data_IF_393060925211
#
_entry.id   IF_393060925211
#
_cell.length_a   1.000
_cell.length_b   1.000
_cell.length_c   1.000
_cell.angle_alpha   90.00
_cell.angle_beta   90.00
_cell.angle_gamma   90.00
#
_symmetry.space_group_name_H-M   'P 1'
#
loop_
_entity.id
_entity.type
_entity.pdbx_description
1 polymer ?
#
# COMPACT_ATOMS: atom_id res chain seq x y z
N UNK A 1 -5.27 11.73 16.22
CA UNK A 1 -4.61 11.96 14.99
C UNK A 1 -3.32 11.56 15.94
N UNK A 2 -2.63 10.63 14.89
CA UNK A 2 -1.33 10.11 15.62
C UNK A 2 0.06 11.16 15.72
N UNK A 3 1.12 11.33 16.05
CA UNK A 3 2.22 12.33 16.25
C UNK A 3 2.71 12.48 15.07
N UNK A 4 2.78 13.37 14.22
CA UNK A 4 3.47 13.67 12.49
C UNK A 4 5.35 13.20 12.54
N UNK A 5 5.54 13.46 13.59
CA UNK A 5 6.89 13.56 13.60
C UNK A 5 7.59 12.37 13.95
N UNK A 6 7.42 11.68 14.69
CA UNK A 6 6.80 10.17 14.66
C UNK A 6 6.49 9.70 13.40
N UNK A 7 5.53 9.16 13.03
CA UNK A 7 4.93 8.63 12.09
C UNK A 7 5.01 8.81 10.68
N UNK A 8 5.07 10.03 10.16
CA UNK A 8 5.64 10.43 9.04
C UNK A 8 6.29 9.59 8.06
N UNK A 9 7.61 9.85 8.85
CA UNK A 9 8.84 9.02 8.10
C UNK A 9 8.26 7.59 7.99
N UNK A 10 7.61 6.66 8.52
CA UNK A 10 7.18 5.10 8.39
C UNK A 10 5.83 5.59 7.16
N UNK A 11 5.52 6.30 7.40
CA UNK A 11 4.29 6.32 6.49
C UNK A 11 4.98 6.49 4.90
N UNK A 12 5.92 7.07 4.29
CA UNK A 12 6.42 7.38 3.35
C UNK A 12 7.26 6.24 3.02
N UNK A 13 7.88 5.27 3.76
CA UNK A 13 8.86 4.30 3.68
C UNK A 13 7.23 3.20 3.15
N UNK A 14 6.58 3.08 3.84
CA UNK A 14 5.56 2.46 3.68
C UNK A 14 5.02 2.61 2.16
N UNK A 15 4.78 3.80 1.79
CA UNK A 15 3.75 4.08 0.59
C UNK A 15 5.11 3.92 -0.73
N UNK A 16 6.41 4.51 -0.66
CA UNK A 16 7.30 3.80 -1.24
C UNK A 16 7.28 2.25 -1.53
N UNK A 17 7.63 1.78 -0.82
CA UNK A 17 6.76 -0.16 -1.02
C UNK A 17 5.68 -0.48 -1.70
N UNK A 18 4.66 0.05 -1.58
CA UNK A 18 3.15 -0.05 -1.94
C UNK A 18 3.13 0.00 -3.27
N UNK A 19 3.90 1.67 -3.81
CA UNK A 19 4.40 1.83 -5.33
C UNK A 19 5.39 0.39 -6.16
N UNK A 20 6.24 0.16 -5.31
CA UNK A 20 7.18 -0.41 -5.76
C UNK A 20 6.31 -1.83 -5.83
N UNK A 21 5.34 -2.56 -5.13
CA UNK A 21 4.68 -3.62 -5.80
C UNK A 21 3.59 -3.87 -6.97
N UNK A 22 3.45 -2.13 -7.54
CA UNK A 22 2.50 -2.10 -8.35
C UNK A 22 3.68 -2.32 -9.75
N UNK A 23 2.77 -3.16 -10.66
CA UNK A 23 3.33 -4.19 -12.27
C UNK A 23 2.85 -2.88 -13.07
N UNK A 24 3.48 -2.55 -14.23
CA UNK A 24 3.43 -1.69 -15.26
C UNK A 24 1.60 -2.35 -16.11
N UNK A 25 0.94 -3.16 -15.73
CA UNK A 25 -0.70 -3.04 -16.18
C UNK A 25 -1.65 -2.70 -14.50
N UNK A 26 -1.17 -1.87 -13.65
CA UNK A 26 -1.66 -1.47 -12.71
C UNK A 26 -2.01 -2.00 -12.13
N UNK A 27 -1.88 -3.55 -12.09
CA UNK A 27 -2.06 -4.92 -10.78
C UNK A 27 -0.89 -4.69 -9.70
N UNK A 28 -1.36 -4.48 -8.44
CA UNK A 28 -1.06 -4.72 -7.42
C UNK A 28 -0.63 -5.78 -6.87
N UNK A 29 0.98 -6.37 -6.93
CA UNK A 29 1.43 -7.75 -6.60
C UNK A 29 1.91 -7.63 -4.61
N UNK A 30 2.41 -9.10 -4.76
CA UNK A 30 2.15 -9.40 -3.19
C UNK A 30 0.99 -9.39 -2.07
N UNK A 31 0.16 -10.01 -2.73
CA UNK A 31 -1.53 -9.66 -2.13
C UNK A 31 -1.77 -10.67 -1.48
N UNK A 32 -2.03 -11.12 -0.38
CA UNK A 32 -1.84 -12.66 -0.10
C UNK A 32 -3.53 -12.80 0.05
N UNK A 33 -3.59 -14.03 -0.40
CA UNK A 33 -5.12 -14.55 -1.16
C UNK A 33 -5.76 -14.97 0.61
N UNK A 34 -7.01 -14.99 0.88
CA UNK A 34 -7.62 -15.76 2.02
C UNK A 34 -7.84 -17.34 2.06
N UNK A 35 -6.97 -17.25 3.17
CA UNK A 35 -7.00 -18.98 3.50
C UNK A 35 -6.38 -19.38 4.77
N UNK A 36 -6.21 -20.41 5.29
CA UNK A 36 -6.09 -21.13 6.85
C UNK A 36 -4.71 -20.65 7.29
N UNK A 37 -4.00 -20.09 6.87
CA UNK A 37 -2.71 -19.97 7.16
C UNK A 37 -1.54 -19.18 5.91
N UNK A 38 -0.33 -18.26 6.39
CA UNK A 38 0.88 -17.77 5.50
C UNK A 38 0.84 -18.35 4.99
N UNK A 39 1.31 -18.10 3.95
CA UNK A 39 2.34 -18.78 2.94
C UNK A 39 2.94 -17.57 1.99
N UNK A 40 4.18 -18.26 1.21
CA UNK A 40 5.32 -17.48 0.53
C UNK A 40 4.42 -16.72 -0.65
N UNK A 41 4.77 -14.89 -1.11
CA UNK A 41 4.02 -14.49 -2.36
C UNK A 41 5.07 -14.27 -3.13
N UNK A 42 4.87 -13.45 -4.07
CA UNK A 42 5.64 -13.10 -5.08
C UNK A 42 4.59 -12.16 -6.05
N UNK A 43 5.34 -11.42 -7.02
CA UNK A 43 4.27 -10.75 -7.60
C UNK A 43 3.21 -10.48 -8.70
N UNK A 44 3.36 -11.83 -8.79
CA UNK A 44 1.59 -12.13 -9.22
C UNK A 44 0.46 -12.34 -8.37
N UNK A 45 0.59 -12.47 -7.12
CA UNK A 45 -0.16 -12.49 -6.35
C UNK A 45 -0.80 -11.62 -6.08
N UNK A 46 -2.26 -11.48 -6.59
CA UNK A 46 -2.85 -10.11 -6.61
C UNK A 46 -4.16 -10.36 -6.36
N UNK A 47 -5.16 -10.13 -5.82
CA UNK A 47 -6.46 -9.76 -5.49
C UNK A 47 -7.06 -8.71 -5.49
N UNK A 48 -8.35 -8.48 -5.76
CA UNK A 48 -9.32 -7.20 -5.95
C UNK A 48 -9.32 -6.45 -4.65
N UNK A 49 -9.36 -6.63 -3.23
CA UNK A 49 -9.38 -6.44 -2.09
C UNK A 49 -8.04 -6.15 -2.27
N UNK A 50 -6.48 -6.30 -2.50
CA UNK A 50 -5.66 -6.08 -2.18
C UNK A 50 -5.78 -4.11 -3.33
N UNK A 51 -6.19 -3.98 -4.43
CA UNK A 51 -6.83 -3.09 -5.36
C UNK A 51 -6.67 -1.86 -4.49
N UNK A 52 -8.29 -2.30 -3.68
CA UNK A 52 -9.33 -1.51 -3.23
C UNK A 52 -8.90 -0.75 -1.44
N UNK A 53 -7.36 -1.73 -0.88
CA UNK A 53 -6.56 -1.52 0.47
C UNK A 53 -5.67 0.00 -0.45
N UNK A 54 -4.72 -0.30 -1.77
CA UNK A 54 -4.26 0.34 -2.32
C UNK A 54 -4.65 1.66 -2.74
N UNK A 55 -6.01 1.74 -3.15
CA UNK A 55 -6.51 3.04 -4.04
C UNK A 55 -6.89 3.86 -2.31
N UNK A 56 -7.54 3.10 -1.52
CA UNK A 56 -7.43 3.92 0.06
C UNK A 56 -6.43 4.50 0.93
N UNK A 57 -5.36 3.86 0.73
CA UNK A 57 -3.93 4.16 0.75
C UNK A 57 -3.53 5.62 0.05
N UNK A 58 -3.19 5.44 -1.57
CA UNK A 58 -3.03 6.06 -2.53
C UNK A 58 -3.84 7.92 -2.22
N UNK A 59 -5.35 7.88 -1.85
CA UNK A 59 -6.47 8.92 -1.46
C UNK A 59 -5.68 9.28 -0.17
N UNK A 60 -5.47 8.91 1.32
CA UNK A 60 -4.69 9.52 2.39
C UNK A 60 -3.36 10.28 2.22
N UNK A 61 -2.61 9.56 0.92
CA UNK A 61 -1.19 10.07 0.88
C UNK A 61 -1.94 11.66 0.18
N UNK A 62 -2.53 11.30 -0.99
CA UNK A 62 -2.90 12.85 -1.83
C UNK A 62 -3.35 13.56 -0.80
N UNK A 63 -4.27 13.50 0.12
CA UNK A 63 -5.14 14.14 1.16
C UNK A 63 -4.06 14.78 2.01
N UNK A 64 -2.99 13.87 2.46
CA UNK A 64 -1.35 14.45 3.24
C UNK A 64 -0.73 14.98 2.91
N UNK A 65 -0.64 14.92 1.12
CA UNK A 65 0.30 15.98 0.21
C UNK A 65 -0.58 17.54 0.74
N UNK A 66 -1.76 17.31 0.19
CA UNK A 66 -2.19 18.60 0.28
C UNK A 66 -2.34 19.70 1.72
N UNK A 67 -2.13 18.39 2.62
CA UNK A 67 -1.79 19.19 4.12
C UNK A 67 -0.78 19.56 4.31
N UNK A 68 0.36 18.98 4.12
CA UNK A 68 1.61 19.63 3.97
C UNK A 68 2.34 20.83 3.50
N UNK A 69 1.33 21.01 2.11
CA UNK A 69 1.69 22.22 0.70
C UNK A 69 1.06 23.67 2.36
#
# INVERSE_FOLDING_TARGET
>A
MLDKEKYLPHVNKAWSGLVECLKEDGKIGYVQRVGSKPFSLNEDDTVEYGCGAFLLAGKQMHQLLEAIN
#
